data_IF_054491165744
#
_entry.id   IF_054491165744
#
_cell.length_a   1.000
_cell.length_b   1.000
_cell.length_c   1.000
_cell.angle_alpha   90.00
_cell.angle_beta   90.00
_cell.angle_gamma   90.00
#
_symmetry.space_group_name_H-M   'P 1'
#
loop_
_entity.id
_entity.type
_entity.pdbx_description
1 polymer ?
#
# COMPACT_ATOMS: atom_id res chain seq x y z
N UNK A 1 -23.11 -17.19 -1.93
CA UNK A 1 -22.02 -15.75 -1.16
C UNK A 1 -23.16 -15.23 0.32
N UNK A 2 -22.30 -15.02 0.77
CA UNK A 2 -23.49 -14.35 2.63
C UNK A 2 -23.72 -15.28 3.35
N UNK A 3 -24.02 -14.94 4.55
CA UNK A 3 -24.52 -15.97 5.58
C UNK A 3 -26.21 -15.47 5.75
N UNK A 4 -26.64 -16.63 6.70
CA UNK A 4 -27.71 -16.48 6.72
C UNK A 4 -29.17 -17.35 5.62
N UNK A 5 -30.43 -17.24 6.18
CA UNK A 5 -31.26 -17.96 5.07
C UNK A 5 -31.01 -17.81 3.14
N UNK A 6 -30.96 -18.80 2.80
CA UNK A 6 -30.90 -18.55 1.18
C UNK A 6 -31.90 -17.76 0.91
N UNK A 7 -31.82 -16.66 -0.11
CA UNK A 7 -32.48 -15.81 -0.86
C UNK A 7 -32.93 -16.08 -2.39
N UNK A 8 -31.82 -16.93 -3.18
CA UNK A 8 -31.22 -16.92 -4.26
C UNK A 8 -30.37 -18.64 -4.28
N UNK A 9 -31.05 -19.81 -4.76
CA UNK A 9 -30.31 -20.73 -5.72
C UNK A 9 -30.06 -21.09 -6.62
N UNK A 10 -29.05 -21.10 -7.32
CA UNK A 10 -28.93 -22.28 -8.66
C UNK A 10 -28.47 -23.07 -9.18
N UNK A 11 -28.51 -24.55 -9.28
CA UNK A 11 -27.64 -25.67 -9.91
C UNK A 11 -27.35 -25.18 -10.70
N UNK A 12 -25.78 -25.43 -11.32
CA UNK A 12 -25.54 -25.50 -12.22
C UNK A 12 -25.54 -26.98 -13.40
N UNK A 13 -25.03 -27.49 -13.91
CA UNK A 13 -25.02 -28.61 -14.96
C UNK A 13 -23.60 -29.70 -14.18
N UNK A 14 -22.80 -28.97 -13.54
CA UNK A 14 -21.80 -29.58 -13.09
C UNK A 14 -21.89 -29.93 -11.83
N UNK A 15 -23.90 -29.97 -10.94
CA UNK A 15 -24.02 -29.84 -10.03
C UNK A 15 -23.78 -29.47 -8.74
N UNK A 16 -23.03 -27.97 -9.49
CA UNK A 16 -22.36 -26.97 -8.31
C UNK A 16 -23.92 -26.25 -8.11
N UNK A 17 -23.32 -25.96 -6.63
CA UNK A 17 -25.33 -25.12 -5.79
C UNK A 17 -24.54 -23.65 -5.79
N UNK A 18 -24.88 -22.81 -6.67
CA UNK A 18 -24.95 -21.16 -6.25
C UNK A 18 -25.85 -20.65 -5.46
N UNK A 19 -25.29 -19.47 -4.28
CA UNK A 19 -26.61 -19.72 -3.10
C UNK A 19 -26.08 -18.06 -3.06
N UNK A 20 -27.15 -17.17 -3.26
CA UNK A 20 -27.29 -15.54 -2.54
C UNK A 20 -28.09 -16.19 -1.28
N UNK A 21 -26.92 -15.28 0.08
CA UNK A 21 -27.69 -15.24 1.00
C UNK A 21 -27.74 -13.90 2.06
N UNK A 22 -28.96 -13.74 2.79
CA UNK A 22 -29.65 -12.78 2.88
C UNK A 22 -28.48 -11.33 3.65
N UNK A 23 -27.71 -11.70 4.61
CA UNK A 23 -26.45 -11.19 4.90
C UNK A 23 -25.07 -10.94 3.82
N UNK A 24 -24.93 -9.64 3.00
CA UNK A 24 -23.91 -10.12 2.22
C UNK A 24 -22.35 -10.23 2.66
N UNK A 25 -22.20 -10.31 4.24
CA UNK A 25 -20.58 -11.08 4.65
C UNK A 25 -20.50 -12.34 3.92
N UNK A 26 -19.20 -11.75 3.39
CA UNK A 26 -17.88 -12.80 3.58
C UNK A 26 -18.51 -14.07 2.35
N UNK A 27 -18.04 -15.25 2.05
CA UNK A 27 -18.62 -15.96 1.14
C UNK A 27 -18.16 -17.96 1.55
N UNK A 28 -18.98 -18.36 1.70
CA UNK A 28 -18.51 -20.20 2.17
C UNK A 28 -18.89 -21.11 0.96
N UNK A 29 -17.47 -21.46 0.71
CA UNK A 29 -17.73 -22.79 -0.13
C UNK A 29 -17.29 -23.99 0.72
N UNK A 30 -18.37 -25.23 0.57
CA UNK A 30 -18.39 -26.56 0.86
C UNK A 30 -17.97 -27.46 -0.12
N UNK A 31 -17.35 -28.33 -0.02
CA UNK A 31 -16.45 -29.25 -0.93
C UNK A 31 -17.49 -30.60 -0.34
N UNK A 32 -17.41 -31.67 -1.64
CA UNK A 32 -18.39 -32.39 -1.26
C UNK A 32 -16.93 -33.34 -0.76
N UNK A 33 -17.07 -34.21 0.87
CA UNK A 33 -15.98 -35.02 1.22
C UNK A 33 -14.97 -34.07 1.87
N UNK A 34 -15.35 -32.71 2.23
CA UNK A 34 -14.09 -31.89 2.48
C UNK A 34 -13.73 -32.33 4.67
N UNK A 35 -14.83 -32.80 5.58
CA UNK A 35 -15.39 -32.83 6.72
C UNK A 35 -15.49 -34.53 6.71
N UNK A 36 -15.93 -35.06 5.69
CA UNK A 36 -16.08 -36.95 5.85
C UNK A 36 -14.94 -37.26 4.92
N UNK A 37 -15.34 -38.88 5.32
CA UNK A 37 -14.16 -39.56 4.17
C UNK A 37 -15.04 -40.33 3.54
N UNK A 38 -15.76 -39.75 2.75
CA UNK A 38 -16.91 -40.18 1.42
C UNK A 38 -15.67 -40.06 0.14
N UNK A 39 -15.71 -41.65 0.16
CA UNK A 39 -14.52 -41.90 -1.17
C UNK A 39 -15.84 -41.86 -2.89
N UNK A 40 -16.84 -41.11 -2.43
CA UNK A 40 -17.32 -40.48 -4.06
C UNK A 40 -16.75 -40.06 -4.93
N UNK A 41 -16.45 -40.44 -6.18
CA UNK A 41 -15.88 -40.25 -7.77
C UNK A 41 -16.38 -38.47 -7.52
N UNK A 42 -15.21 -37.07 -7.21
CA UNK A 42 -15.56 -35.97 -7.42
C UNK A 42 -16.07 -36.03 -5.96
N UNK A 43 -15.54 -36.42 -4.45
CA UNK A 43 -14.99 -35.72 -3.77
C UNK A 43 -13.34 -35.11 -3.67
N UNK A 44 -13.65 -33.84 -2.89
CA UNK A 44 -12.36 -33.47 -2.44
C UNK A 44 -11.06 -34.51 -2.12
N UNK A 45 -11.38 -34.97 -1.49
CA UNK A 45 -10.90 -36.45 -0.34
C UNK A 45 -10.08 -37.48 -1.99
N UNK A 46 -10.79 -37.67 -3.08
CA UNK A 46 -11.05 -38.54 -3.79
C UNK A 46 -9.78 -37.80 -5.35
N UNK A 47 -9.34 -36.44 -5.00
CA UNK A 47 -8.51 -35.52 -6.06
C UNK A 47 -7.06 -35.94 -5.38
N UNK A 48 -6.02 -35.82 -6.14
CA UNK A 48 -4.73 -36.24 -6.26
C UNK A 48 -4.04 -34.15 -5.42
N UNK A 49 -3.35 -34.93 -4.54
CA UNK A 49 -2.65 -33.95 -3.33
C UNK A 49 -2.49 -32.84 -4.66
N UNK A 50 -2.20 -32.38 -5.26
CA UNK A 50 -1.48 -30.89 -6.44
C UNK A 50 -3.50 -30.47 -6.60
N UNK A 51 -4.23 -31.02 -6.81
CA UNK A 51 -5.79 -30.75 -6.71
C UNK A 51 -5.83 -29.84 -5.16
N UNK A 52 -5.73 -30.66 -4.85
CA UNK A 52 -6.40 -30.15 -3.14
C UNK A 52 -5.27 -29.21 -2.27
N UNK A 53 -4.18 -29.12 -2.76
CA UNK A 53 -3.11 -27.81 -2.81
C UNK A 53 -3.52 -26.63 -3.64
N UNK A 54 -3.85 -26.80 -4.49
CA UNK A 54 -4.07 -26.13 -5.45
C UNK A 54 -5.28 -25.07 -5.14
N UNK A 55 -6.39 -25.58 -4.58
CA UNK A 55 -7.96 -25.33 -3.97
C UNK A 55 -7.38 -23.96 -2.84
N UNK A 56 -6.17 -25.07 -1.92
CA UNK A 56 -6.51 -23.92 -0.79
C UNK A 56 -5.55 -22.98 -0.87
N UNK A 57 -4.13 -23.22 -1.86
CA UNK A 57 -3.03 -21.74 -2.57
C UNK A 57 -4.41 -20.67 -2.91
N UNK A 58 -5.20 -21.29 -3.71
CA UNK A 58 -6.23 -20.32 -4.51
C UNK A 58 -7.02 -18.98 -4.06
N UNK A 59 -7.43 -19.55 -2.59
CA UNK A 59 -7.98 -18.20 -2.13
C UNK A 59 -7.11 -17.01 -1.60
N UNK A 60 -5.97 -17.18 -0.94
CA UNK A 60 -5.07 -16.42 -0.89
C UNK A 60 -4.21 -15.67 -1.92
N UNK A 61 -4.01 -16.77 -3.07
CA UNK A 61 -3.43 -15.70 -4.12
C UNK A 61 -4.97 -14.90 -4.89
N UNK A 62 -5.96 -15.05 -5.22
CA UNK A 62 -7.12 -14.57 -5.23
C UNK A 62 -6.91 -13.39 -4.78
N UNK A 63 -6.94 -13.08 -3.42
CA UNK A 63 -6.45 -12.04 -2.26
C UNK A 63 -5.67 -10.88 -2.92
N UNK A 64 -4.61 -11.54 -2.99
CA UNK A 64 -3.40 -10.54 -3.50
C UNK A 64 -3.42 -10.20 -4.76
N UNK A 65 -4.51 -11.03 -5.67
CA UNK A 65 -4.74 -10.32 -7.02
C UNK A 65 -5.76 -9.32 -7.07
N UNK A 66 -6.50 -9.11 -5.92
CA UNK A 66 -7.61 -8.22 -5.90
C UNK A 66 -6.96 -7.36 -4.82
N UNK A 67 -6.47 -7.26 -4.05
CA UNK A 67 -5.23 -6.80 -3.18
C UNK A 67 -4.56 -5.37 -4.08
N UNK A 68 -3.92 -5.85 -4.75
CA UNK A 68 -3.02 -5.20 -6.07
C UNK A 68 -4.04 -4.53 -7.22
N UNK A 69 -5.30 -5.21 -7.52
CA UNK A 69 -5.64 -4.46 -8.76
C UNK A 69 -6.36 -2.97 -7.66
N UNK A 70 -7.02 -2.99 -6.75
CA UNK A 70 -7.33 -1.88 -5.40
C UNK A 70 -6.41 -1.25 -5.54
N UNK A 71 -5.44 -1.54 -5.47
CA UNK A 71 -4.07 -0.29 -4.97
C UNK A 71 -3.87 -0.05 -6.12
N UNK A 72 -3.47 -0.27 -7.35
CA UNK A 72 -3.65 0.41 -8.60
C UNK A 72 -4.60 1.32 -8.53
N UNK A 73 -6.02 0.83 -8.42
CA UNK A 73 -6.56 1.93 -8.22
C UNK A 73 -7.19 3.27 -7.76
N UNK A 74 -6.24 2.95 -6.41
CA UNK A 74 -6.38 3.87 -5.43
C UNK A 74 -5.11 4.66 -5.88
N UNK A 75 -4.09 4.34 -6.23
CA UNK A 75 -2.81 4.62 -6.63
C UNK A 75 -3.43 5.96 -7.62
N UNK A 76 -4.03 5.44 -8.63
CA UNK A 76 -4.65 5.62 -10.30
C UNK A 76 -5.35 7.34 -9.41
N UNK A 77 -6.38 7.41 -8.63
CA UNK A 77 -7.08 8.15 -7.91
C UNK A 77 -6.66 9.18 -7.31
N UNK A 78 -5.41 8.99 -5.83
CA UNK A 78 -5.09 9.88 -5.07
C UNK A 78 -3.57 10.27 -5.64
N UNK A 79 -2.99 9.58 -6.72
CA UNK A 79 -1.72 9.77 -7.35
C UNK A 79 -0.43 9.01 -5.94
N UNK A 80 1.18 9.25 -6.09
CA UNK A 80 1.44 8.50 -5.30
C UNK A 80 2.40 9.83 -4.40
N UNK A 81 2.38 9.97 -3.31
CA UNK A 81 2.94 11.14 -2.58
C UNK A 81 4.59 11.04 -3.09
N UNK A 82 4.90 12.10 -3.76
CA UNK A 82 6.13 11.91 -3.72
C UNK A 82 7.12 12.61 -3.33
N UNK A 83 8.38 12.81 -2.51
CA UNK A 83 8.70 12.98 -2.03
C UNK A 83 9.58 14.95 -2.71
N UNK A 84 8.57 15.62 -3.01
CA UNK A 84 8.85 16.90 -3.34
C UNK A 84 8.58 18.30 -2.33
N UNK A 85 9.87 18.91 -2.53
CA UNK A 85 9.65 20.04 -1.59
C UNK A 85 8.65 21.04 -2.35
N UNK A 86 7.47 21.50 -0.84
CA UNK A 86 6.24 22.38 -1.87
C UNK A 86 6.60 23.74 -1.31
N UNK A 87 7.24 24.28 -0.65
CA UNK A 87 7.60 25.46 0.03
C UNK A 87 8.55 25.43 0.55
N UNK A 88 9.19 26.41 0.44
CA UNK A 88 10.43 26.30 1.53
C UNK A 88 10.62 28.16 2.23
N UNK A 89 10.49 28.42 3.45
CA UNK A 89 10.24 29.65 4.08
C UNK A 89 11.53 30.44 3.50
N UNK A 90 11.72 31.45 2.83
CA UNK A 90 12.62 32.45 2.80
C UNK A 90 13.25 32.83 3.97
N UNK A 91 14.45 32.92 4.22
CA UNK A 91 15.17 33.24 5.50
C UNK A 91 15.48 32.03 6.36
N UNK A 92 14.91 31.05 6.02
CA UNK A 92 14.90 29.91 6.70
C UNK A 92 16.31 28.76 6.71
N UNK A 93 16.94 28.18 7.51
CA UNK A 93 18.46 27.87 7.47
C UNK A 93 18.19 26.75 5.96
N UNK A 94 17.23 26.12 5.64
CA UNK A 94 16.79 24.94 4.46
C UNK A 94 17.16 26.29 3.14
N UNK A 95 16.48 27.32 3.45
CA UNK A 95 16.77 28.05 1.98
C UNK A 95 17.48 28.47 2.08
N UNK A 96 18.73 28.99 2.75
CA UNK A 96 19.87 29.81 2.90
C UNK A 96 20.72 28.64 2.45
N UNK A 97 20.65 27.16 2.97
CA UNK A 97 21.29 26.37 2.20
C UNK A 97 21.16 25.99 0.94
N UNK A 98 20.35 26.24 0.45
CA UNK A 98 20.02 26.24 -0.73
C UNK A 98 18.97 25.31 -1.49
N UNK A 99 18.00 24.34 -0.56
CA UNK A 99 16.94 23.68 -0.92
C UNK A 99 15.60 25.36 -1.37
N UNK A 100 15.40 24.58 -2.79
CA UNK A 100 14.10 25.15 -3.24
C UNK A 100 12.89 24.39 -3.52
N UNK A 101 12.05 25.41 -3.64
CA UNK A 101 10.74 24.56 -4.67
C UNK A 101 10.82 23.60 -5.47
N UNK A 102 10.38 22.20 -5.33
CA UNK A 102 10.71 21.63 -6.67
C UNK A 102 11.63 20.71 -6.66
N UNK A 103 12.13 20.81 -5.50
CA UNK A 103 13.44 19.95 -5.16
C UNK A 103 12.82 18.36 -5.07
N UNK A 104 13.12 17.40 -5.54
CA UNK A 104 13.06 16.03 -5.14
C UNK A 104 13.79 15.27 -4.31
N UNK A 105 13.27 14.93 -2.91
CA UNK A 105 14.30 14.67 -1.91
C UNK A 105 14.74 13.14 -1.67
N UNK A 106 15.88 12.70 -1.81
CA UNK A 106 16.18 11.35 -1.74
C UNK A 106 16.71 10.38 -0.78
N UNK A 107 17.08 11.24 -0.10
CA UNK A 107 17.59 10.70 1.28
C UNK A 107 17.58 12.03 2.39
N UNK A 108 17.22 11.83 3.50
CA UNK A 108 17.26 12.75 4.52
C UNK A 108 17.98 12.06 6.17
N UNK A 109 18.69 12.82 6.57
CA UNK A 109 19.53 11.78 7.72
C UNK A 109 20.54 10.83 6.73
N UNK A 110 20.91 10.81 5.93
CA UNK A 110 21.04 9.23 5.38
C UNK A 110 20.38 7.88 4.76
N UNK A 111 18.79 8.23 5.84
CA UNK A 111 18.12 7.49 5.42
C UNK A 111 16.97 8.02 3.92
N UNK A 112 17.18 6.79 2.91
CA UNK A 112 16.59 7.11 1.79
C UNK A 112 15.37 7.58 1.64
N UNK A 113 14.85 8.17 1.42
CA UNK A 113 13.62 8.88 1.01
C UNK A 113 12.64 8.52 -0.19
N UNK A 114 11.43 7.75 -0.13
CA UNK A 114 11.37 7.01 -1.38
C UNK A 114 9.77 8.04 -1.59
N UNK A 115 9.09 8.21 -0.37
CA UNK A 115 7.72 9.12 -0.17
C UNK A 115 7.81 10.17 0.75
N UNK A 116 6.74 11.12 1.10
CA UNK A 116 7.51 11.94 1.69
C UNK A 116 7.10 12.20 2.92
N UNK A 117 6.10 11.12 3.21
CA UNK A 117 6.05 10.35 5.06
C UNK A 117 6.97 9.99 5.74
N UNK A 118 7.62 9.53 4.85
CA UNK A 118 9.23 8.51 5.29
C UNK A 118 10.32 9.62 6.00
N UNK A 119 10.39 11.35 5.73
CA UNK A 119 10.85 11.99 6.65
C UNK A 119 10.60 12.74 7.99
N UNK A 120 8.82 12.45 7.85
CA UNK A 120 8.26 12.62 8.85
C UNK A 120 8.37 11.25 9.98
N UNK A 121 8.33 10.43 9.51
CA UNK A 121 8.74 9.25 10.71
C UNK A 121 10.22 9.22 10.74
N UNK A 122 11.11 9.53 9.75
CA UNK A 122 12.26 9.75 10.28
C UNK A 122 13.13 10.88 11.58
N UNK A 123 12.20 12.01 11.51
CA UNK A 123 11.74 12.83 12.60
C UNK A 123 11.58 12.57 13.84
N UNK A 124 10.54 11.59 13.67
CA UNK A 124 9.68 10.82 15.22
C UNK A 124 10.56 9.51 15.93
N UNK A 125 11.26 8.83 14.93
CA UNK A 125 11.75 7.48 15.14
C UNK A 125 13.45 8.29 15.94
N UNK A 126 14.36 9.02 15.15
CA UNK A 126 15.39 9.56 15.11
C UNK A 126 15.07 11.44 15.62
N UNK A 127 14.84 11.61 16.85
CA UNK A 127 14.65 12.98 17.02
C UNK A 127 15.73 13.59 17.03
N UNK A 128 16.09 14.88 16.74
CA UNK A 128 17.15 15.86 15.89
C UNK A 128 17.83 16.14 17.17
N UNK A 129 18.71 15.89 17.95
CA UNK A 129 19.54 16.19 19.17
C UNK A 129 20.28 17.20 19.15
N UNK A 130 19.99 17.97 18.17
CA UNK A 130 20.56 19.68 17.58
C UNK A 130 21.79 19.49 16.90
N UNK A 131 21.50 18.19 15.99
CA UNK A 131 22.71 18.19 15.02
C UNK A 131 22.17 18.86 13.70
N UNK A 132 23.53 19.04 13.12
CA UNK A 132 22.77 19.58 11.54
C UNK A 132 21.77 18.38 11.03
N UNK A 133 20.89 19.00 9.96
CA UNK A 133 20.16 17.87 9.24
C UNK A 133 21.03 17.77 7.54
N UNK A 134 20.82 16.79 7.04
CA UNK A 134 21.86 16.29 6.31
C UNK A 134 19.99 16.35 4.73
N UNK A 135 20.27 17.07 3.88
CA UNK A 135 19.73 16.41 3.21
C UNK A 135 20.21 16.14 1.59
N UNK A 136 19.74 14.94 0.99
CA UNK A 136 20.34 14.91 -0.58
C UNK A 136 18.74 14.98 -1.46
N UNK A 137 19.18 15.77 -2.06
CA UNK A 137 17.95 16.24 -3.61
C UNK A 137 18.45 15.63 -4.72
N UNK A 138 17.08 15.78 -5.85
CA UNK A 138 18.02 15.73 -7.33
C UNK A 138 17.01 17.11 -8.26
N UNK A 139 18.19 18.31 -8.33
CA UNK A 139 17.00 19.07 -9.03
C UNK A 139 17.80 18.83 -11.00
N UNK A 140 16.75 19.25 -11.45
CA UNK A 140 17.38 18.95 -13.34
C UNK A 140 18.44 17.74 -13.55
N UNK A 141 17.88 16.50 -12.56
CA UNK A 141 18.59 15.12 -12.77
C UNK A 141 20.19 15.60 -12.15
N UNK A 142 20.76 16.59 -11.65
CA UNK A 142 21.55 16.61 -10.54
C UNK A 142 21.50 15.97 -8.89
N UNK A 143 22.07 15.00 -8.67
CA UNK A 143 22.09 15.03 -7.24
C UNK A 143 22.65 16.21 -6.56
N UNK A 144 21.85 16.37 -5.44
CA UNK A 144 22.77 17.11 -4.31
C UNK A 144 23.12 16.90 -2.94
N UNK A 145 23.59 17.28 -2.42
CA UNK A 145 23.64 17.38 -0.84
C UNK A 145 23.78 17.84 -0.59
N UNK A 146 23.05 18.99 0.89
CA UNK A 146 23.47 20.03 1.81
C UNK A 146 22.78 19.66 3.37
N UNK A 147 24.03 20.40 4.10
CA UNK A 147 23.58 20.34 5.38
C UNK A 147 23.49 21.92 6.12
N UNK A 148 22.22 21.66 6.61
CA UNK A 148 21.88 23.28 7.95
C UNK A 148 21.29 22.48 9.20
N UNK A 149 21.63 23.35 10.04
CA UNK A 149 21.17 23.46 11.64
C UNK A 149 19.70 23.72 11.54
N UNK A 150 18.94 22.48 12.05
CA UNK A 150 17.60 22.71 12.48
C UNK A 150 17.23 23.93 12.98
N UNK A 151 16.01 24.74 12.39
CA UNK A 151 15.31 26.17 12.89
C UNK A 151 14.38 25.36 13.99
N UNK A 152 14.58 26.40 15.14
CA UNK A 152 13.58 25.89 16.09
C UNK A 152 12.07 26.38 15.95
N UNK A 153 12.04 27.00 14.98
CA UNK A 153 10.39 27.50 14.27
C UNK A 153 10.17 26.52 13.13
N UNK A 154 10.94 25.96 12.53
CA UNK A 154 10.13 25.19 10.95
C UNK A 154 10.92 23.84 11.03
N UNK A 155 10.35 22.65 11.78
CA UNK A 155 10.89 21.47 12.11
C UNK A 155 10.56 20.84 10.23
N UNK A 156 9.71 21.58 9.91
CA UNK A 156 9.50 20.50 8.93
C UNK A 156 9.58 21.32 7.32
N UNK A 157 9.97 20.70 5.99
CA UNK A 157 10.05 21.00 5.37
C UNK A 157 8.25 20.83 4.63
N UNK A 158 7.67 21.90 4.05
CA UNK A 158 6.61 21.34 3.54
C UNK A 158 6.40 20.73 2.16
N UNK A 159 6.02 19.61 2.16
CA UNK A 159 6.18 18.88 1.13
C UNK A 159 5.13 18.58 -0.29
N UNK A 160 4.90 18.36 -1.05
CA UNK A 160 3.80 18.37 -2.03
C UNK A 160 3.00 16.82 -1.70
N UNK A 161 2.02 16.88 -1.89
CA UNK A 161 1.11 15.62 -1.91
C UNK A 161 0.68 16.01 -3.72
N UNK A 162 0.95 15.07 -4.44
CA UNK A 162 0.51 14.83 -5.65
C UNK A 162 -0.73 15.20 -5.87
N UNK A 163 -1.99 15.51 -5.27
CA UNK A 163 -3.61 15.86 -5.15
C UNK A 163 -3.22 17.08 -5.55
N UNK A 164 -1.76 17.88 -4.82
CA UNK A 164 -2.47 19.15 -4.98
C UNK A 164 -1.33 19.81 -6.04
N UNK A 165 -0.99 19.29 -7.22
CA UNK A 165 -0.54 19.74 -7.90
C UNK A 165 -1.44 19.51 -9.22
N UNK A 166 -2.61 19.77 -9.06
CA UNK A 166 -3.47 19.65 -10.07
C UNK A 166 -4.31 20.52 -9.94
N UNK A 167 -4.23 21.70 -9.66
CA UNK A 167 -5.15 23.25 -9.26
C UNK A 167 -3.82 24.09 -10.01
#
# INVERSE_FOLDING_TARGET
VGMGPRLLSRVAKSGTRYSIKALPFGGSCAMLGEDEDNAEKGSFNSKPLWARMAIVVAGPFFNFILAFLLALIVIGYNGIDISYVSKVTEGSNAYEAGLREGDRITKYNGATVSVGREIYLEDYVSPLDGSDISVTFVRDGKKQTISYAPDSEERYICLLYTSDAAD
#
